data_IF_672570821956
#
_entry.id   IF_672570821956
#
_cell.length_a   1.000
_cell.length_b   1.000
_cell.length_c   1.000
_cell.angle_alpha   90.00
_cell.angle_beta   90.00
_cell.angle_gamma   90.00
#
_symmetry.space_group_name_H-M   'P 1'
#
loop_
_entity.id
_entity.type
_entity.pdbx_description
1 polymer ?
#
# COMPACT_ATOMS: atom_id res chain seq x y z
N UNK A 1 -6.99 13.66 -8.73
CA UNK A 1 -6.75 12.00 -8.75
C UNK A 1 -6.21 12.18 -7.34
N UNK A 2 -6.02 10.59 -6.01
CA UNK A 2 -5.20 10.86 -4.98
C UNK A 2 -3.74 10.33 -5.50
N UNK A 3 -3.17 11.36 -4.79
CA UNK A 3 -1.61 11.60 -5.27
C UNK A 3 -0.63 10.41 -4.27
N UNK A 4 0.47 9.87 -4.30
CA UNK A 4 1.14 9.27 -3.11
C UNK A 4 0.77 8.84 -2.12
N UNK A 5 -0.38 7.58 -2.56
CA UNK A 5 -0.90 6.75 -1.71
C UNK A 5 -0.05 5.81 -1.01
N UNK A 6 0.52 6.34 0.42
CA UNK A 6 1.15 4.84 1.13
C UNK A 6 0.38 3.63 1.59
N UNK A 7 0.24 2.73 1.61
CA UNK A 7 -1.37 1.88 1.75
C UNK A 7 -0.49 1.46 3.69
N UNK A 8 0.42 2.01 3.59
CA UNK A 8 1.07 1.18 4.92
C UNK A 8 1.05 2.45 6.03
N UNK A 9 0.99 3.61 5.56
CA UNK A 9 0.94 4.92 6.57
C UNK A 9 -0.03 4.96 6.94
N UNK A 10 -1.21 4.11 6.88
CA UNK A 10 -2.36 4.27 8.04
C UNK A 10 -3.60 5.35 7.52
N UNK A 11 -3.08 6.06 6.42
CA UNK A 11 -3.80 7.27 6.22
C UNK A 11 -5.20 6.52 4.98
N UNK A 12 -6.34 6.80 5.04
CA UNK A 12 -7.06 6.64 3.76
C UNK A 12 -6.86 7.67 2.56
N UNK A 13 -7.41 6.89 1.70
CA UNK A 13 -6.24 7.61 0.45
C UNK A 13 -8.20 8.39 -0.24
N UNK A 14 -7.65 9.60 -0.03
CA UNK A 14 -8.84 10.44 -0.61
C UNK A 14 -8.41 11.72 -0.78
N UNK A 15 -9.01 12.58 -2.44
CA UNK A 15 -8.46 13.58 -2.19
C UNK A 15 -10.04 14.51 -2.81
N UNK A 16 -9.95 15.94 -2.65
CA UNK A 16 -10.49 17.06 -2.89
C UNK A 16 -10.44 17.28 -4.07
N UNK A 17 -11.92 18.05 -4.90
CA UNK A 17 -11.57 18.41 -6.46
C UNK A 17 -12.79 19.83 -6.42
N UNK A 18 -12.65 20.55 -7.62
CA UNK A 18 -13.85 21.59 -7.47
C UNK A 18 -13.80 21.15 -8.82
N UNK A 19 -15.53 21.27 -9.04
CA UNK A 19 -16.14 21.79 -9.89
C UNK A 19 -17.06 23.26 -10.65
N UNK A 20 -15.97 23.48 -11.79
CA UNK A 20 -17.06 24.76 -11.53
C UNK A 20 -18.46 24.49 -12.73
N UNK A 21 -19.47 25.22 -12.78
CA UNK A 21 -20.77 25.13 -13.63
C UNK A 21 -21.02 26.30 -14.07
N UNK A 22 -20.94 26.73 -15.34
CA UNK A 22 -21.11 28.11 -16.28
C UNK A 22 -22.56 28.12 -16.65
N UNK A 23 -23.13 28.76 -16.76
CA UNK A 23 -24.23 29.42 -17.34
C UNK A 23 -24.09 30.52 -18.15
N UNK A 24 -23.54 30.63 -19.80
CA UNK A 24 -23.08 31.12 -20.66
C UNK A 24 -24.13 31.62 -21.40
N UNK A 25 -25.85 30.85 -20.93
CA UNK A 25 -26.80 31.64 -21.85
C UNK A 25 -27.44 32.80 -21.21
N UNK A 26 -28.39 33.35 -22.05
CA UNK A 26 -29.21 34.62 -21.74
C UNK A 26 -30.42 34.16 -20.81
N UNK A 27 -30.80 33.02 -20.68
CA UNK A 27 -31.84 32.25 -19.87
C UNK A 27 -31.04 31.47 -18.67
N UNK A 28 -32.05 31.53 -17.52
CA UNK A 28 -32.17 30.81 -15.99
C UNK A 28 -31.81 29.58 -16.55
N UNK A 29 -31.01 28.97 -15.75
CA UNK A 29 -30.60 27.05 -16.23
C UNK A 29 -30.58 26.24 -14.79
N UNK A 30 -31.51 25.12 -14.95
CA UNK A 30 -32.20 24.73 -13.79
C UNK A 30 -31.52 23.19 -14.58
N UNK A 31 -30.41 22.43 -13.33
CA UNK A 31 -30.17 21.63 -13.71
C UNK A 31 -29.79 20.72 -12.73
N UNK A 32 -29.20 19.11 -12.21
CA UNK A 32 -28.63 18.28 -11.44
C UNK A 32 -27.42 17.61 -11.98
N UNK A 33 -26.08 18.19 -11.35
CA UNK A 33 -25.27 17.43 -11.67
C UNK A 33 -25.03 16.02 -11.57
N UNK A 34 -25.02 15.07 -12.58
CA UNK A 34 -24.93 13.77 -12.72
C UNK A 34 -23.71 13.48 -13.13
N UNK A 35 -22.88 12.19 -12.22
CA UNK A 35 -21.74 11.34 -12.74
C UNK A 35 -22.42 9.97 -13.31
N UNK A 36 -21.74 9.80 -14.50
CA UNK A 36 -21.79 8.66 -15.20
C UNK A 36 -20.77 8.21 -15.69
N UNK A 37 -20.52 6.78 -15.26
CA UNK A 37 -19.49 6.01 -16.15
C UNK A 37 -19.12 5.62 -17.74
N UNK A 38 -18.26 6.71 -17.85
CA UNK A 38 -17.66 6.55 -19.39
C UNK A 38 -17.58 4.63 -20.00
N UNK A 39 -17.18 4.12 -19.48
CA UNK A 39 -17.04 2.32 -19.57
C UNK A 39 -17.48 1.73 -17.89
N UNK A 40 -17.98 0.51 -18.12
CA UNK A 40 -17.50 -0.41 -16.91
C UNK A 40 -16.89 -1.44 -17.08
N UNK A 41 -16.23 -1.81 -16.18
CA UNK A 41 -17.01 -1.75 -14.73
C UNK A 41 -16.57 -1.07 -13.92
N UNK A 42 -16.85 -0.71 -13.01
CA UNK A 42 -17.33 0.28 -11.80
C UNK A 42 -16.08 -0.10 -10.78
N UNK A 43 -15.24 1.28 -10.60
CA UNK A 43 -13.80 1.46 -10.03
C UNK A 43 -13.01 1.77 -10.11
N UNK A 44 -11.92 2.38 -9.71
CA UNK A 44 -10.52 2.62 -10.64
C UNK A 44 -9.49 1.23 -11.14
N UNK A 45 -8.99 1.20 -11.76
CA UNK A 45 -8.33 0.08 -12.53
C UNK A 45 -7.22 0.81 -13.09
N UNK A 46 -6.36 -0.75 -13.02
CA UNK A 46 -4.82 -0.75 -14.09
C UNK A 46 -4.58 -1.75 -14.90
N UNK A 47 -5.26 -1.15 -16.02
CA UNK A 47 -5.47 -2.98 -16.86
C UNK A 47 -6.45 -3.46 -16.61
N UNK A 48 -5.95 -4.94 -16.75
CA UNK A 48 -7.08 -6.13 -16.81
C UNK A 48 -7.08 -6.33 -15.10
N UNK A 49 -6.25 -5.64 -14.23
CA UNK A 49 -6.47 -6.14 -12.77
C UNK A 49 -7.77 -5.87 -12.03
N UNK A 50 -7.42 -5.94 -10.66
CA UNK A 50 -8.86 -5.58 -10.03
C UNK A 50 -9.03 -4.11 -9.67
N UNK A 51 -10.19 -3.86 -10.14
CA UNK A 51 -10.75 -2.89 -9.70
C UNK A 51 -10.70 -2.11 -8.00
N UNK A 52 -10.45 -1.56 -7.93
CA UNK A 52 -10.41 -0.55 -6.75
C UNK A 52 -11.85 0.13 -6.19
N UNK A 53 -13.20 -0.10 -5.27
CA UNK A 53 -14.07 0.69 -5.15
C UNK A 53 -13.89 1.87 -4.56
N UNK A 54 -14.53 3.19 -4.83
CA UNK A 54 -14.23 4.36 -4.35
C UNK A 54 -15.93 5.12 -4.39
N UNK A 55 -15.49 5.90 -3.16
CA UNK A 55 -16.63 6.28 -3.60
C UNK A 55 -16.69 8.41 -3.46
N UNK A 56 -17.61 9.04 -4.08
CA UNK A 56 -17.62 9.99 -4.83
C UNK A 56 -18.78 10.90 -3.92
N UNK A 57 -18.24 11.88 -3.33
CA UNK A 57 -19.42 12.88 -2.18
C UNK A 57 -19.38 14.22 -2.73
N UNK A 58 -20.30 14.88 -2.99
CA UNK A 58 -20.65 15.98 -2.99
C UNK A 58 -20.68 17.12 -1.72
N UNK A 59 -19.91 17.60 -0.93
CA UNK A 59 -19.54 18.30 0.21
C UNK A 59 -20.91 19.06 0.48
N UNK A 60 -21.27 20.01 -0.25
CA UNK A 60 -21.79 21.31 -0.69
C UNK A 60 -23.18 20.86 0.27
N UNK A 61 -23.15 19.53 -0.12
CA UNK A 61 -24.93 19.07 0.70
C UNK A 61 -24.61 17.73 1.49
N UNK A 62 -23.26 17.48 1.43
CA UNK A 62 -22.79 15.80 1.74
C UNK A 62 -23.77 14.18 1.44
N UNK A 63 -24.07 14.91 -0.40
CA UNK A 63 -24.63 14.01 -1.13
C UNK A 63 -23.47 13.02 -1.65
N UNK A 64 -24.09 11.64 -1.89
CA UNK A 64 -23.81 10.06 -2.70
C UNK A 64 -23.67 10.43 -4.11
N UNK A 65 -22.90 10.80 -5.20
CA UNK A 65 -22.97 10.90 -5.88
C UNK A 65 -22.11 10.21 -6.88
N UNK A 66 -21.29 8.72 -6.50
CA UNK A 66 -20.87 7.68 -6.78
C UNK A 66 -21.72 7.24 -8.28
N UNK A 67 -21.07 6.65 -9.30
CA UNK A 67 -22.01 6.23 -10.06
C UNK A 67 -21.67 4.54 -10.24
N UNK A 68 -22.32 3.45 -9.61
CA UNK A 68 -21.78 2.67 -8.92
C UNK A 68 -22.78 1.67 -10.55
N UNK A 69 -23.83 1.91 -10.62
CA UNK A 69 -24.00 0.85 -11.45
C UNK A 69 -24.56 1.56 -13.35
N UNK A 70 -23.72 2.28 -13.29
CA UNK A 70 -23.52 3.36 -14.60
C UNK A 70 -23.60 5.09 -14.29
N UNK A 71 -24.61 5.23 -13.80
CA UNK A 71 -25.21 6.32 -13.24
C UNK A 71 -24.97 6.51 -11.75
N UNK A 72 -24.89 8.14 -11.59
CA UNK A 72 -25.46 8.32 -9.96
C UNK A 72 -26.46 8.57 -9.50
N UNK A 73 -27.14 7.77 -8.75
CA UNK A 73 -28.29 7.32 -7.98
C UNK A 73 -28.77 8.71 -7.17
N UNK A 74 -29.15 9.76 -7.82
CA UNK A 74 -29.71 11.07 -7.06
C UNK A 74 -30.84 11.21 -7.59
N UNK A 75 -31.85 11.80 -6.61
CA UNK A 75 -32.89 12.25 -6.80
C UNK A 75 -33.07 13.56 -7.71
N UNK A 76 -33.22 13.87 -8.66
CA UNK A 76 -33.30 15.41 -9.62
C UNK A 76 -34.10 16.28 -8.29
N UNK A 77 -34.98 15.69 -8.14
CA UNK A 77 -36.10 17.26 -7.35
C UNK A 77 -35.51 17.79 -5.89
N UNK A 78 -34.77 17.16 -5.52
CA UNK A 78 -33.85 17.63 -4.32
C UNK A 78 -32.59 18.15 -4.39
N UNK A 79 -32.05 18.19 -5.26
CA UNK A 79 -30.71 18.59 -5.63
C UNK A 79 -30.55 19.43 -7.06
N UNK A 80 -31.16 20.27 -7.18
CA UNK A 80 -30.85 21.00 -8.27
C UNK A 80 -30.08 22.11 -8.29
N UNK A 81 -29.03 22.43 -9.16
CA UNK A 81 -28.89 23.64 -9.22
C UNK A 81 -29.29 24.65 -9.89
N UNK A 82 -29.33 25.90 -9.60
CA UNK A 82 -29.70 27.13 -10.33
C UNK A 82 -28.62 28.12 -10.77
N UNK A 83 -28.83 28.58 -11.88
CA UNK A 83 -28.01 30.04 -12.72
C UNK A 83 -28.50 30.44 -13.12
N UNK A 84 -28.03 31.91 -13.05
CA UNK A 84 -28.85 32.65 -13.63
C UNK A 84 -28.01 33.26 -15.12
N UNK A 85 -28.32 33.80 -16.00
CA UNK A 85 -27.90 33.78 -17.40
C UNK A 85 -26.04 34.46 -16.66
N UNK A 86 -25.13 34.27 -17.30
CA UNK A 86 -23.66 34.66 -16.94
C UNK A 86 -23.04 33.95 -15.51
N UNK A 87 -24.26 33.51 -14.74
CA UNK A 87 -23.77 32.82 -13.19
C UNK A 87 -22.66 31.89 -13.56
N UNK A 88 -21.69 31.30 -12.91
CA UNK A 88 -20.86 30.42 -12.35
C UNK A 88 -21.03 29.96 -11.12
N UNK A 89 -20.97 28.64 -10.72
CA UNK A 89 -20.96 28.08 -9.25
C UNK A 89 -20.03 26.72 -9.43
N UNK A 90 -19.18 27.17 -8.39
CA UNK A 90 -18.60 25.85 -7.97
C UNK A 90 -19.06 25.29 -7.16
N UNK A 91 -18.87 23.58 -7.05
CA UNK A 91 -19.43 22.61 -6.13
C UNK A 91 -17.84 22.04 -5.71
N UNK A 92 -17.87 21.45 -4.13
CA UNK A 92 -16.57 20.90 -4.22
C UNK A 92 -17.11 19.56 -3.30
N UNK A 93 -16.13 18.60 -4.57
CA UNK A 93 -16.27 17.11 -4.12
C UNK A 93 -15.21 16.24 -3.43
N UNK A 94 -15.14 15.21 -3.16
CA UNK A 94 -14.31 14.08 -2.22
C UNK A 94 -14.68 12.89 -3.17
N UNK A 95 -13.30 12.81 -3.15
CA UNK A 95 -13.27 11.44 -3.76
C UNK A 95 -12.31 10.47 -2.42
N UNK A 96 -12.97 9.24 -2.26
CA UNK A 96 -12.53 8.20 -1.10
C UNK A 96 -12.27 6.75 -1.91
N UNK A 97 -10.83 6.62 -1.75
CA UNK A 97 -11.04 5.24 -2.24
C UNK A 97 -10.73 4.28 -1.53
N UNK A 98 -11.68 2.67 -1.98
CA UNK A 98 -11.38 1.92 -0.26
C UNK A 98 -10.57 0.60 -1.37
N UNK A 99 -9.33 0.61 -1.26
CA UNK A 99 -8.52 -0.87 -1.28
C UNK A 99 -8.95 -1.89 -0.93
N UNK A 100 -9.26 -2.91 -1.43
CA UNK A 100 -9.35 -4.26 -0.24
C UNK A 100 -8.43 -4.69 -0.62
N UNK A 101 -7.78 -4.95 0.67
CA UNK A 101 -6.18 -4.75 1.11
C UNK A 101 -5.32 -4.41 0.57
N UNK A 102 -4.13 -4.38 0.67
CA UNK A 102 -2.65 -3.29 0.28
C UNK A 102 -2.82 -3.93 -1.65
N UNK A 103 -2.92 -2.58 -2.46
CA UNK A 103 -2.69 -2.68 -3.71
C UNK A 103 -1.62 -2.45 -4.40
N UNK A 104 -1.47 -2.84 -5.27
CA UNK A 104 -0.36 -2.90 -6.39
C UNK A 104 0.25 -1.18 -6.64
N UNK A 105 1.43 -1.27 -6.48
CA UNK A 105 1.90 -0.25 -6.87
C UNK A 105 1.91 0.71 -8.53
N UNK A 106 1.89 1.81 -8.57
CA UNK A 106 0.51 2.42 -9.94
C UNK A 106 0.07 3.54 -10.32
N UNK A 107 -0.67 3.40 -10.99
CA UNK A 107 -1.87 4.60 -11.35
C UNK A 107 -2.85 3.64 -11.36
N UNK A 108 -3.98 3.82 -10.75
CA UNK A 108 -5.16 3.20 -11.27
C UNK A 108 -6.65 4.26 -11.68
N UNK A 109 -7.28 4.53 -12.31
CA UNK A 109 -8.14 5.52 -12.92
C UNK A 109 -9.31 4.35 -13.09
N UNK A 110 -10.26 5.73 -13.46
CA UNK A 110 -11.77 5.55 -13.94
C UNK A 110 -12.24 7.05 -14.48
N UNK A 111 -12.47 6.31 -15.69
CA UNK A 111 -13.83 7.75 -16.70
C UNK A 111 -14.82 7.75 -16.43
N UNK A 112 -15.34 8.90 -15.88
CA UNK A 112 -16.23 9.03 -15.33
C UNK A 112 -16.82 10.49 -16.56
N UNK A 113 -18.39 10.54 -16.84
CA UNK A 113 -18.57 12.29 -17.59
C UNK A 113 -19.35 12.94 -16.57
N UNK A 114 -19.17 13.78 -16.36
CA UNK A 114 -20.54 14.71 -15.91
C UNK A 114 -21.51 15.28 -16.33
N UNK A 115 -22.57 14.88 -16.27
CA UNK A 115 -24.14 15.72 -17.15
C UNK A 115 -24.65 16.83 -15.93
N UNK A 116 -24.25 18.37 -16.84
CA UNK A 116 -25.71 19.07 -16.49
C UNK A 116 -27.32 18.41 -16.47
N UNK A 117 -27.89 17.17 -15.78
CA UNK A 117 -29.39 17.00 -16.41
C UNK A 117 -30.69 17.61 -15.79
N UNK A 118 -31.20 18.69 -17.13
CA UNK A 118 -31.96 19.18 -17.19
C UNK A 118 -33.48 18.44 -16.70
N UNK A 119 -34.65 19.26 -16.37
CA UNK A 119 -36.43 18.36 -16.28
C UNK A 119 -36.52 17.76 -17.80
N UNK A 120 -36.83 16.83 -17.16
CA UNK A 120 -37.69 15.91 -18.27
C UNK A 120 -36.17 14.50 -19.27
N UNK A 121 -35.12 14.53 -18.42
CA UNK A 121 -33.93 14.01 -18.95
C UNK A 121 -33.10 14.42 -20.15
N UNK A 122 -33.58 15.70 -20.69
CA UNK A 122 -32.82 16.74 -21.13
C UNK A 122 -31.22 17.13 -20.70
N UNK A 123 -29.96 16.65 -21.05
CA UNK A 123 -28.47 17.26 -21.04
C UNK A 123 -28.21 18.06 -21.49
N UNK A 124 -27.73 19.61 -20.54
CA UNK A 124 -26.96 20.56 -21.04
C UNK A 124 -25.73 20.45 -21.82
N UNK A 125 -25.17 19.21 -22.02
CA UNK A 125 -23.74 18.91 -22.17
C UNK A 125 -23.18 17.95 -20.86
N UNK A 126 -22.08 17.62 -21.35
CA UNK A 126 -20.88 17.16 -20.50
C UNK A 126 -19.44 16.87 -20.43
N UNK A 127 -18.85 16.95 -19.51
CA UNK A 127 -17.56 16.91 -19.56
C UNK A 127 -16.64 15.67 -19.08
N UNK A 128 -16.03 15.02 -19.69
CA UNK A 128 -15.10 13.88 -19.11
C UNK A 128 -14.16 14.17 -17.97
N UNK A 129 -14.11 13.60 -17.12
CA UNK A 129 -13.57 13.57 -15.86
C UNK A 129 -12.60 12.45 -15.86
N UNK A 130 -11.40 12.43 -15.12
CA UNK A 130 -10.69 11.14 -14.67
C UNK A 130 -10.32 11.13 -13.53
N UNK A 131 -10.59 10.04 -12.73
CA UNK A 131 -10.74 9.62 -11.50
C UNK A 131 -9.53 9.25 -11.14
N UNK A 132 -8.76 9.28 -10.21
CA UNK A 132 -7.37 8.45 -10.45
C UNK A 132 -6.94 7.85 -8.89
N UNK A 133 -6.20 6.82 -8.18
CA UNK A 133 -5.46 6.66 -7.56
C UNK A 133 -3.73 6.23 -7.56
N UNK A 134 -3.05 7.32 -7.37
CA UNK A 134 -1.69 6.75 -7.13
C UNK A 134 -1.31 5.85 -6.33
N UNK A 135 -0.70 4.79 -6.49
CA UNK A 135 -0.23 4.14 -5.11
C UNK A 135 1.64 4.01 -5.11
N UNK A 136 2.15 4.31 -4.64
CA UNK A 136 3.26 4.53 -4.16
C UNK A 136 4.09 3.34 -4.21
N UNK A 137 4.97 2.55 -4.56
CA UNK A 137 6.22 1.68 -4.20
C UNK A 137 6.57 1.38 -2.73
N UNK A 138 5.78 0.63 -2.46
CA UNK A 138 5.58 0.80 -0.55
C UNK A 138 6.27 -0.67 -0.13
N UNK A 139 7.05 -1.01 1.09
CA UNK A 139 6.62 -2.14 1.09
C UNK A 139 7.34 -2.10 3.11
N UNK A 140 6.56 -2.89 3.76
CA UNK A 140 6.93 -3.06 5.20
C UNK A 140 7.41 -4.93 5.86
N UNK A 141 8.35 -4.60 6.66
CA UNK A 141 8.72 -6.02 7.72
C UNK A 141 8.13 -6.10 8.26
N UNK A 142 8.05 -7.29 9.15
CA UNK A 142 7.82 -7.60 10.36
C UNK A 142 8.24 -9.26 10.79
N UNK A 143 8.31 -9.78 12.22
CA UNK A 143 8.93 -10.56 12.72
C UNK A 143 8.10 -11.06 13.20
N UNK A 144 7.88 -12.69 13.19
CA UNK A 144 7.10 -13.43 14.15
C UNK A 144 7.89 -14.79 14.46
N UNK A 145 7.16 -15.59 15.79
CA UNK A 145 7.87 -16.32 16.28
C UNK A 145 8.24 -16.73 17.66
N UNK A 146 9.68 -16.99 17.91
CA UNK A 146 10.23 -17.05 19.26
C UNK A 146 10.85 -16.11 19.12
N UNK A 147 10.61 -14.81 19.49
CA UNK A 147 11.48 -13.82 19.84
C UNK A 147 11.27 -13.31 21.69
N UNK A 148 11.70 -11.92 21.70
CA UNK A 148 11.10 -11.27 23.38
C UNK A 148 11.58 -9.79 22.38
N UNK A 149 11.08 -8.75 22.96
CA UNK A 149 11.06 -7.27 22.61
C UNK A 149 12.29 -6.65 23.99
N UNK A 150 13.33 -6.30 23.82
CA UNK A 150 14.41 -5.25 24.61
C UNK A 150 14.44 -4.07 24.01
N UNK A 151 14.17 -3.55 24.57
CA UNK A 151 14.68 -1.85 24.28
C UNK A 151 14.18 -1.48 22.64
N UNK A 152 13.13 -2.07 21.98
CA UNK A 152 12.95 -1.72 20.50
C UNK A 152 13.90 -2.55 19.91
N UNK A 153 14.57 -3.52 20.39
CA UNK A 153 14.94 -4.10 19.13
C UNK A 153 14.21 -6.25 19.48
N UNK A 154 14.38 -6.90 18.81
CA UNK A 154 14.22 -8.12 18.58
C UNK A 154 15.51 -8.91 19.36
N UNK A 155 15.23 -9.75 20.16
CA UNK A 155 15.84 -10.77 21.02
C UNK A 155 15.77 -12.01 20.42
N UNK A 156 16.67 -12.60 19.82
CA UNK A 156 16.24 -14.14 19.70
C UNK A 156 16.99 -15.35 20.37
N UNK A 157 16.95 -15.78 21.56
CA UNK A 157 17.31 -16.78 22.53
C UNK A 157 17.75 -17.73 21.63
N UNK A 158 19.07 -18.39 20.91
CA UNK A 158 19.39 -19.63 20.26
C UNK A 158 20.02 -20.53 21.20
N UNK A 159 19.80 -20.30 22.46
CA UNK A 159 19.87 -21.79 23.36
C UNK A 159 21.11 -21.88 24.10
N UNK A 160 21.63 -22.98 24.10
CA UNK A 160 22.60 -23.59 24.19
C UNK A 160 23.56 -23.99 23.25
N UNK A 161 24.13 -23.15 22.79
CA UNK A 161 25.44 -22.92 21.31
C UNK A 161 25.98 -24.71 21.16
N UNK A 162 25.49 -25.11 20.17
CA UNK A 162 25.65 -26.14 19.82
C UNK A 162 26.18 -26.07 17.94
N UNK A 163 26.93 -26.98 17.52
CA UNK A 163 27.18 -27.06 15.79
C UNK A 163 26.43 -27.58 15.45
N UNK A 164 25.53 -27.14 14.61
CA UNK A 164 24.68 -27.14 13.44
C UNK A 164 23.28 -26.43 13.58
N UNK A 165 22.31 -26.81 13.25
CA UNK A 165 21.13 -26.36 13.07
C UNK A 165 20.26 -25.84 14.03
N UNK A 166 19.92 -24.65 14.38
CA UNK A 166 19.14 -24.17 15.88
C UNK A 166 17.90 -24.50 14.99
N UNK A 167 16.74 -24.93 16.12
CA UNK A 167 15.83 -25.78 16.29
C UNK A 167 14.73 -24.22 16.57
N UNK A 168 14.74 -22.86 16.59
CA UNK A 168 13.85 -21.95 16.83
C UNK A 168 13.26 -21.33 15.76
N UNK A 169 11.79 -21.20 15.93
CA UNK A 169 10.94 -20.84 15.22
C UNK A 169 10.63 -19.67 14.71
N UNK A 170 11.36 -18.80 13.74
CA UNK A 170 11.55 -17.58 13.43
C UNK A 170 10.75 -17.49 12.16
N UNK A 171 10.28 -16.39 12.01
CA UNK A 171 9.81 -15.65 10.52
C UNK A 171 9.63 -14.60 10.24
N UNK A 172 10.34 -14.38 8.63
CA UNK A 172 10.23 -12.62 8.36
C UNK A 172 9.20 -12.93 7.34
N UNK A 173 7.64 -11.75 7.73
CA UNK A 173 6.63 -11.50 7.02
C UNK A 173 7.57 -10.32 6.40
N UNK A 174 6.89 -10.50 5.08
CA UNK A 174 7.15 -9.13 3.87
C UNK A 174 5.52 -8.70 3.33
N UNK A 175 5.30 -7.63 3.60
CA UNK A 175 4.07 -7.11 3.08
C UNK A 175 4.37 -5.61 1.83
N UNK A 176 4.58 -5.79 0.79
CA UNK A 176 4.74 -4.96 -0.40
C UNK A 176 3.69 -4.50 -1.22
N UNK A 177 4.15 -2.85 -1.71
CA UNK A 177 2.79 -3.01 -2.79
C UNK A 177 3.40 -3.75 -4.50
N UNK A 178 4.45 -4.16 -4.66
CA UNK A 178 4.88 -4.88 -5.68
C UNK A 178 6.49 -5.47 -5.43
N UNK A 179 7.64 -5.46 -5.93
CA UNK A 179 8.77 -6.55 -6.14
C UNK A 179 10.15 -5.46 -4.85
N UNK A 180 10.52 -6.35 -3.78
CA UNK A 180 11.27 -5.68 -3.19
C UNK A 180 12.55 -6.38 -2.67
N UNK A 181 13.59 -5.72 -2.05
CA UNK A 181 14.78 -6.29 -2.10
C UNK A 181 15.00 -6.02 -0.63
N UNK A 182 15.62 -7.31 0.37
CA UNK A 182 16.13 -7.44 1.60
C UNK A 182 17.36 -6.96 1.68
N UNK A 183 17.59 -6.62 2.63
CA UNK A 183 19.18 -6.15 3.07
C UNK A 183 19.45 -6.73 4.06
N UNK A 184 20.27 -7.63 4.20
CA UNK A 184 20.72 -7.71 5.63
C UNK A 184 21.84 -7.89 6.00
N UNK A 185 22.36 -7.23 7.43
CA UNK A 185 23.64 -6.64 7.68
C UNK A 185 23.93 -7.09 9.03
N UNK A 186 24.94 -7.62 9.58
CA UNK A 186 25.15 -8.65 10.54
C UNK A 186 26.68 -7.50 11.28
N UNK A 187 26.55 -7.39 12.50
CA UNK A 187 27.91 -6.22 13.15
C UNK A 187 28.72 -6.90 13.12
N UNK A 188 29.07 -8.40 13.47
CA UNK A 188 30.53 -9.05 14.07
C UNK A 188 29.94 -10.27 12.42
N UNK A 189 29.83 -9.68 11.00
CA UNK A 189 30.68 -10.59 9.38
C UNK A 189 29.55 -11.83 10.07
N UNK A 190 29.02 -12.45 10.78
CA UNK A 190 28.53 -13.39 10.74
C UNK A 190 29.30 -14.17 11.87
N UNK A 191 29.22 -13.30 12.95
CA UNK A 191 29.88 -13.96 14.21
C UNK A 191 29.16 -13.53 15.72
N UNK A 192 28.78 -14.73 15.99
CA UNK A 192 29.08 -14.84 18.11
C UNK A 192 29.83 -14.14 18.50
N UNK A 193 29.95 -12.99 19.49
CA UNK A 193 30.89 -12.89 19.76
C UNK A 193 30.33 -12.72 21.49
N UNK A 194 31.42 -13.04 22.14
CA UNK A 194 31.46 -12.87 23.93
C UNK A 194 31.99 -11.71 24.07
N UNK A 195 31.01 -11.12 24.43
CA UNK A 195 31.25 -9.77 24.82
C UNK A 195 32.03 -9.03 24.05
N UNK A 196 32.89 -7.81 24.44
CA UNK A 196 34.11 -7.29 24.42
C UNK A 196 35.23 -7.80 23.44
N UNK A 197 35.11 -9.33 24.16
CA UNK A 197 36.61 -10.27 23.88
C UNK A 197 36.71 -10.77 22.31
N UNK A 198 37.68 -11.23 21.95
CA UNK A 198 37.78 -11.87 20.36
C UNK A 198 37.73 -12.91 20.34
N UNK A 199 37.06 -13.39 21.16
CA UNK A 199 36.53 -15.03 21.18
C UNK A 199 34.89 -15.00 20.44
N UNK A 200 34.70 -15.80 19.18
CA UNK A 200 33.68 -16.00 18.48
C UNK A 200 33.48 -17.41 18.49
N UNK A 201 31.91 -17.09 17.74
CA UNK A 201 31.87 -18.36 17.25
C UNK A 201 31.10 -18.35 15.81
N UNK A 202 30.89 -19.09 14.72
CA UNK A 202 30.82 -18.35 13.41
C UNK A 202 29.69 -19.41 13.60
N UNK A 203 28.22 -18.41 12.51
CA UNK A 203 27.49 -18.96 12.41
C UNK A 203 26.92 -18.44 10.91
N UNK A 204 26.10 -19.42 10.17
CA UNK A 204 25.27 -19.01 9.23
C UNK A 204 23.14 -18.80 8.90
N UNK A 205 22.83 -17.94 8.48
CA UNK A 205 21.47 -17.40 8.02
C UNK A 205 21.14 -18.19 7.05
N UNK A 206 19.97 -18.49 6.71
CA UNK A 206 19.22 -18.99 5.71
C UNK A 206 17.87 -17.68 5.81
N UNK A 207 16.83 -17.19 4.74
CA UNK A 207 15.93 -16.26 5.43
C UNK A 207 14.95 -17.03 3.57
N UNK A 208 13.96 -17.45 3.59
CA UNK A 208 12.81 -18.32 2.96
C UNK A 208 13.73 -19.46 1.94
N UNK A 209 14.62 -20.12 2.68
CA UNK A 209 15.44 -20.88 2.20
C UNK A 209 16.73 -20.64 1.98
N UNK A 210 17.01 -19.35 1.24
CA UNK A 210 17.93 -18.64 0.33
C UNK A 210 18.87 -18.37 1.67
N UNK A 211 20.13 -18.68 1.28
CA UNK A 211 21.62 -18.53 2.62
C UNK A 211 21.85 -16.49 2.44
N UNK A 212 21.90 -16.46 3.67
CA UNK A 212 22.42 -14.80 3.42
C UNK A 212 24.37 -14.66 3.69
N UNK A 213 24.86 -13.96 2.65
CA UNK A 213 26.13 -13.91 3.17
C UNK A 213 26.29 -12.65 4.17
N UNK A 214 27.04 -12.86 5.03
CA UNK A 214 27.04 -12.38 6.33
C UNK A 214 27.93 -11.32 6.86
N UNK A 215 28.91 -11.65 6.08
CA UNK A 215 30.43 -11.29 5.58
C UNK A 215 30.35 -9.72 5.35
N UNK A 216 29.43 -9.35 4.74
CA UNK A 216 29.39 -7.86 3.68
C UNK A 216 27.43 -7.78 4.18
N UNK A 217 27.03 -6.81 3.13
CA UNK A 217 25.99 -6.64 2.92
C UNK A 217 24.94 -7.65 1.93
N UNK A 218 24.31 -8.38 2.74
CA UNK A 218 24.17 -9.66 1.94
C UNK A 218 22.25 -9.43 1.39
N UNK A 219 22.31 -9.14 0.25
CA UNK A 219 21.08 -8.62 -0.60
C UNK A 219 20.58 -9.91 -0.81
N UNK A 220 19.19 -10.04 -1.15
CA UNK A 220 18.16 -10.86 -1.28
C UNK A 220 17.17 -10.53 -1.92
N UNK A 221 16.90 -10.39 -2.98
CA UNK A 221 15.80 -10.16 -4.39
C UNK A 221 14.63 -10.89 -3.79
N UNK A 222 13.52 -10.12 -3.45
CA UNK A 222 12.15 -10.96 -3.39
C UNK A 222 11.64 -11.09 -4.30
N UNK A 223 10.66 -11.74 -4.44
CA UNK A 223 9.57 -12.30 -5.81
C UNK A 223 9.33 -11.35 -7.03
N UNK A 224 10.64 -11.90 -8.09
CA UNK A 224 10.31 -10.62 -8.86
C UNK A 224 8.43 -11.29 -9.65
N UNK A 225 7.47 -10.85 -9.97
CA UNK A 225 6.15 -11.08 -10.04
C UNK A 225 4.93 -9.87 -10.52
N UNK A 226 4.21 -10.02 -10.98
CA UNK A 226 3.38 -8.69 -11.39
C UNK A 226 2.37 -9.12 -10.82
N UNK A 227 2.23 -9.89 -9.37
CA UNK A 227 1.11 -10.34 -8.97
C UNK A 227 1.33 -10.18 -7.16
N UNK A 228 0.53 -8.93 -7.34
CA UNK A 228 0.10 -8.30 -5.58
C UNK A 228 0.13 -9.80 -4.40
N UNK A 229 1.09 -10.27 -3.91
CA UNK A 229 0.36 -10.95 -3.01
C UNK A 229 0.09 -10.23 -1.22
N UNK A 230 -1.26 -10.11 -1.35
CA UNK A 230 -1.61 -9.58 0.24
C UNK A 230 -0.92 -10.77 1.55
N UNK A 231 -0.78 -11.89 1.20
CA UNK A 231 -0.13 -12.75 1.68
C UNK A 231 1.26 -13.51 1.60
N UNK A 232 1.92 -12.90 1.83
CA UNK A 232 3.51 -13.02 1.62
C UNK A 232 3.49 -14.57 2.50
N UNK A 233 4.26 -15.56 2.03
CA UNK A 233 4.52 -16.63 2.52
C UNK A 233 5.58 -16.36 3.59
N UNK A 234 5.28 -16.42 5.05
CA UNK A 234 6.22 -16.22 5.76
C UNK A 234 7.77 -16.71 5.10
N UNK A 235 8.75 -16.07 5.29
CA UNK A 235 9.68 -16.52 5.42
C UNK A 235 10.21 -17.40 5.99
N UNK A 236 10.65 -18.66 6.77
CA UNK A 236 11.39 -18.80 7.74
C UNK A 236 12.82 -18.10 7.61
N UNK A 237 13.69 -18.46 8.74
CA UNK A 237 14.87 -17.75 9.20
C UNK A 237 15.10 -18.75 9.92
N UNK A 238 16.74 -19.62 9.43
CA UNK A 238 16.80 -20.37 10.17
C UNK A 238 18.59 -19.95 10.24
N UNK A 239 19.00 -20.74 11.58
CA UNK A 239 20.34 -20.56 11.82
C UNK A 239 21.24 -21.53 11.71
N UNK A 240 22.20 -21.17 11.81
CA UNK A 240 23.44 -22.62 11.72
C UNK A 240 24.27 -22.43 12.24
N UNK A 241 24.99 -23.14 13.74
CA UNK A 241 25.93 -22.43 13.93
C UNK A 241 27.06 -23.31 13.72
N UNK A 242 28.50 -22.31 13.48
CA UNK A 242 29.53 -23.18 13.25
C UNK A 242 30.44 -23.89 14.63
N UNK A 243 31.64 -24.68 14.05
CA UNK A 243 32.53 -24.77 15.47
C UNK A 243 32.27 -24.25 16.84
N UNK A 244 32.01 -25.10 17.68
CA UNK A 244 31.69 -24.29 19.44
C UNK A 244 33.09 -25.05 19.94
N UNK A 245 33.85 -25.78 19.63
CA UNK A 245 34.96 -26.59 20.17
C UNK A 245 36.08 -25.40 20.58
N UNK A 246 36.45 -25.49 21.86
CA UNK A 246 37.79 -24.86 22.35
C UNK A 246 37.44 -23.50 22.71
N UNK A 247 35.62 -23.04 22.76
CA UNK A 247 35.03 -22.40 22.85
C UNK A 247 35.03 -21.04 24.18
N UNK A 248 35.16 -20.54 24.96
CA UNK A 248 35.27 -20.04 26.24
C UNK A 248 33.54 -20.06 26.53
N UNK A 249 33.04 -21.02 27.86
CA UNK A 249 31.34 -20.61 28.13
C UNK A 249 31.15 -19.10 28.70
N UNK A 250 30.24 -18.35 28.48
CA UNK A 250 29.44 -17.37 28.15
C UNK A 250 28.13 -16.93 27.16
N UNK A 251 28.35 -15.59 27.22
CA UNK A 251 26.55 -15.31 26.34
C UNK A 251 27.57 -14.51 25.14
N UNK A 252 27.11 -14.90 23.89
CA UNK A 252 27.61 -15.07 22.84
C UNK A 252 26.41 -14.08 21.65
N UNK A 253 27.05 -13.26 21.13
CA UNK A 253 25.38 -12.33 20.66
C UNK A 253 26.46 -11.58 19.20
N UNK A 254 25.37 -11.30 18.10
CA UNK A 254 25.66 -10.16 17.26
C UNK A 254 24.60 -9.60 17.19
N UNK A 255 24.09 -8.75 16.41
CA UNK A 255 23.49 -7.67 16.16
C UNK A 255 22.98 -7.73 14.32
N UNK A 256 21.52 -8.33 13.88
CA UNK A 256 21.23 -8.36 12.61
C UNK A 256 20.66 -6.88 12.22
N UNK A 257 21.09 -6.39 11.14
CA UNK A 257 19.74 -5.29 10.64
C UNK A 257 19.56 -6.06 9.83
N UNK A 258 17.83 -6.20 9.28
CA UNK A 258 16.80 -6.82 8.23
C UNK A 258 16.11 -5.20 7.59
N UNK A 259 16.65 -4.77 6.53
CA UNK A 259 15.72 -3.33 6.00
C UNK A 259 14.75 -3.96 4.54
N UNK A 260 13.91 -3.38 4.14
CA UNK A 260 13.25 -3.69 3.35
C UNK A 260 12.97 -2.84 1.95
N UNK A 261 13.45 -2.27 0.80
CA UNK A 261 12.98 -1.41 0.19
C UNK A 261 11.74 -2.17 -0.89
N UNK A 262 11.17 -0.99 -1.27
CA UNK A 262 9.99 -1.75 -2.68
C UNK A 262 11.08 -0.91 -3.71
N UNK A 263 10.48 -1.59 -4.97
CA UNK A 263 10.86 -1.74 -6.41
C UNK A 263 9.98 -0.93 -7.46
#
# INVERSE_FOLDING_TARGET
MIRSYDPFSGEAPQATFNITFINDGGAECRFTPLFDLSQPPFGLSKGAGKAIGYQLVNLTDSQNVTPWAGRSLITPSTHQLVLAPNESKTLLYKLVANPAGVPEAGTFTQDVTIEAQGQGFTSFGGTRLVLGLEVLPSARIGLAGAYSMNKGQAVVDLGELRTGLVQTPLQLRVNSTGSYDLQVVSSNSGKLRLGSTDWTVPYTISIGGHAVNLSGAGLLAGPTGTGYRSDSAPLPIQFVIGDVSDRRAGTYSDVISISVTAR
#
